data_IF_556154854906
#
_entry.id   IF_556154854906
#
_cell.length_a   1.000
_cell.length_b   1.000
_cell.length_c   1.000
_cell.angle_alpha   90.00
_cell.angle_beta   90.00
_cell.angle_gamma   90.00
#
_symmetry.space_group_name_H-M   'P 1'
#
loop_
_entity.id
_entity.type
_entity.pdbx_description
1 polymer ?
#
# COMPACT_ATOMS: atom_id res chain seq x y z
N UNK A 1 -11.17 20.08 1.92
CA UNK A 1 -10.54 19.24 0.96
C UNK A 1 -10.87 18.15 1.73
N UNK A 2 -9.90 17.89 3.05
CA UNK A 2 -9.99 16.60 4.13
C UNK A 2 -10.64 15.98 4.20
N UNK A 3 -11.74 17.06 4.56
CA UNK A 3 -13.51 16.42 5.30
C UNK A 3 -13.80 15.56 4.16
N UNK A 4 -13.54 15.91 2.81
CA UNK A 4 -14.59 15.16 1.93
C UNK A 4 -13.14 13.71 1.80
N UNK A 5 -12.31 13.96 1.37
CA UNK A 5 -11.31 12.85 1.20
C UNK A 5 -11.79 11.50 2.59
N UNK A 6 -11.94 12.09 3.56
CA UNK A 6 -12.28 11.36 4.73
C UNK A 6 -13.68 10.77 4.66
N UNK A 7 -14.41 11.30 4.32
CA UNK A 7 -15.87 10.76 3.88
C UNK A 7 -15.50 9.67 2.61
N UNK A 8 -14.93 10.11 1.54
CA UNK A 8 -14.69 8.50 0.85
C UNK A 8 -14.44 7.96 1.31
N UNK A 9 -13.24 7.90 2.37
CA UNK A 9 -12.44 6.68 2.60
C UNK A 9 -13.56 6.01 3.76
N UNK A 10 -14.35 7.12 4.01
CA UNK A 10 -14.97 6.13 5.18
C UNK A 10 -16.39 5.39 4.66
N UNK A 11 -16.69 6.20 3.19
CA UNK A 11 -17.39 5.50 2.06
C UNK A 11 -16.48 3.90 1.57
N UNK A 12 -15.32 3.99 1.38
CA UNK A 12 -14.84 2.76 0.52
C UNK A 12 -14.79 1.77 2.18
N UNK A 13 -14.57 2.29 3.23
CA UNK A 13 -14.55 0.95 4.47
C UNK A 13 -15.96 0.14 4.82
N UNK A 14 -16.67 1.78 4.56
CA UNK A 14 -18.30 1.13 4.35
C UNK A 14 -18.54 -0.44 3.30
N UNK A 15 -17.86 -0.88 2.18
CA UNK A 15 -17.94 -1.94 1.87
C UNK A 15 -17.17 -3.33 1.94
N UNK A 16 -16.43 -2.91 3.16
CA UNK A 16 -15.56 -3.95 3.88
C UNK A 16 -16.02 -3.87 5.76
N UNK A 17 -17.12 -4.01 6.14
CA UNK A 17 -17.85 -4.10 7.58
C UNK A 17 -16.21 -4.85 8.29
N UNK A 18 -15.92 -3.97 9.51
CA UNK A 18 -14.89 -4.47 10.12
C UNK A 18 -13.68 -3.50 9.58
N UNK A 19 -13.21 -3.11 8.53
CA UNK A 19 -12.12 -2.46 8.03
C UNK A 19 -11.66 -1.15 9.06
N UNK A 20 -12.04 -0.93 9.78
CA UNK A 20 -12.10 -0.03 10.40
C UNK A 20 -11.58 -0.36 12.23
N UNK A 21 -11.36 -1.77 11.78
CA UNK A 21 -10.41 -2.19 12.79
C UNK A 21 -9.14 -1.84 12.60
N UNK A 22 -8.73 -1.95 11.28
CA UNK A 22 -7.24 -1.29 11.08
C UNK A 22 -7.02 -0.57 10.30
N UNK A 23 -7.02 0.72 10.92
CA UNK A 23 -7.01 2.03 10.07
C UNK A 23 -5.71 2.76 9.55
N UNK A 24 -5.79 3.05 8.20
CA UNK A 24 -4.59 3.58 7.11
C UNK A 24 -4.35 4.43 8.28
N UNK A 25 -3.40 5.50 7.77
CA UNK A 25 -2.56 6.30 8.67
C UNK A 25 -1.69 6.94 7.33
N UNK A 26 -1.33 8.14 8.19
CA UNK A 26 -0.19 9.11 7.03
C UNK A 26 -1.62 10.14 7.19
N UNK A 27 -1.07 11.10 5.66
CA UNK A 27 -1.27 12.11 5.57
C UNK A 27 -3.08 11.89 4.24
N UNK A 28 -3.50 12.54 4.60
CA UNK A 28 -4.86 12.31 3.14
C UNK A 28 -4.40 13.45 2.17
N UNK A 29 -3.77 13.75 1.89
CA UNK A 29 -3.23 14.06 0.22
C UNK A 29 -1.45 14.03 0.26
N UNK A 30 -1.59 12.50 0.09
CA UNK A 30 -0.11 11.40 0.17
C UNK A 30 0.43 11.82 -1.40
N UNK A 31 1.67 12.24 -0.90
CA UNK A 31 2.52 12.10 -2.71
C UNK A 31 2.80 10.23 -2.82
N UNK A 32 2.83 9.96 -1.76
CA UNK A 32 3.06 8.09 -2.04
C UNK A 32 1.96 7.32 -0.90
N UNK A 33 1.45 6.33 -1.46
CA UNK A 33 0.95 5.25 -0.70
C UNK A 33 1.03 4.00 -0.58
N UNK A 34 1.47 3.52 0.56
CA UNK A 34 2.37 2.05 0.48
C UNK A 34 0.64 1.38 1.17
N UNK A 35 0.67 0.08 0.24
CA UNK A 35 0.06 -0.78 0.57
C UNK A 35 0.26 -2.27 0.56
N UNK A 36 -0.29 -2.68 2.25
CA UNK A 36 0.05 -4.05 2.90
C UNK A 36 -0.64 -4.90 2.13
N UNK A 37 -0.86 -6.28 1.71
CA UNK A 37 -1.83 -7.36 1.72
C UNK A 37 -2.95 -7.55 2.98
N UNK A 38 -2.01 -8.27 4.14
CA UNK A 38 -2.76 -8.41 5.41
C UNK A 38 -2.16 -7.85 6.85
N UNK A 39 -3.01 -7.49 7.20
CA UNK A 39 -2.53 -6.80 8.06
C UNK A 39 -1.63 -7.94 9.72
N UNK A 40 -0.59 -7.63 10.15
CA UNK A 40 0.24 -8.70 10.77
C UNK A 40 -0.06 -8.42 12.02
N UNK A 41 0.62 -8.88 13.43
CA UNK A 41 0.38 -8.73 14.41
C UNK A 41 0.50 -7.28 15.26
N UNK A 42 1.44 -6.72 14.86
CA UNK A 42 2.10 -5.48 14.88
C UNK A 42 0.52 -4.09 14.80
N UNK A 43 0.30 -4.62 13.33
CA UNK A 43 -0.53 -3.98 13.13
C UNK A 43 -2.13 -4.31 13.91
N UNK A 44 -2.37 -5.16 13.69
CA UNK A 44 -3.13 -5.76 15.24
C UNK A 44 -3.38 -4.80 16.28
N UNK A 45 -2.39 -5.15 16.83
CA UNK A 45 -1.54 -4.41 17.82
C UNK A 45 -2.03 -3.39 18.42
N UNK A 46 -1.76 -2.59 17.30
CA UNK A 46 -1.87 -0.77 17.22
C UNK A 46 -3.10 -0.73 16.71
N UNK A 47 -3.49 -1.08 16.35
CA UNK A 47 -5.08 -0.75 15.39
C UNK A 47 -4.47 0.34 14.25
N UNK A 48 -3.65 -0.10 13.95
CA UNK A 48 -2.90 0.98 12.12
C UNK A 48 -2.33 -0.12 11.53
N UNK A 49 -2.67 0.42 10.34
CA UNK A 49 -1.89 -0.47 9.26
C UNK A 49 -0.23 0.15 8.90
N UNK A 50 0.58 -0.76 8.57
CA UNK A 50 2.53 -0.76 8.77
C UNK A 50 2.87 0.02 10.15
N UNK A 51 2.19 -0.67 11.75
CA UNK A 51 2.92 -0.16 12.46
C UNK A 51 3.90 -0.86 12.52
N UNK A 52 4.36 -2.61 11.96
CA UNK A 52 5.62 -2.85 12.44
C UNK A 52 6.43 -2.68 11.93
N UNK A 53 7.47 -3.53 11.72
CA UNK A 53 9.20 -3.24 11.43
C UNK A 53 9.11 -2.84 9.59
N UNK A 54 7.89 -3.74 8.70
CA UNK A 54 7.78 -3.64 7.84
C UNK A 54 7.62 -2.30 7.31
N UNK A 55 6.59 -1.81 8.27
CA UNK A 55 6.51 -0.21 8.00
C UNK A 55 7.58 0.79 7.53
N UNK A 56 8.46 0.57 9.03
CA UNK A 56 9.50 1.21 9.26
C UNK A 56 10.74 0.87 8.19
N UNK A 57 11.09 -0.46 8.03
CA UNK A 57 11.97 -0.70 6.67
C UNK A 57 11.29 -0.03 5.05
N UNK A 58 10.11 0.17 5.09
CA UNK A 58 9.47 0.08 3.57
C UNK A 58 9.84 2.32 4.02
N UNK A 59 9.66 2.47 4.80
CA UNK A 59 10.13 4.58 4.71
C UNK A 59 11.30 4.40 4.69
N UNK A 60 12.38 3.36 5.26
CA UNK A 60 14.20 3.58 5.21
C UNK A 60 13.99 3.56 3.36
N UNK A 61 13.85 2.38 3.15
CA UNK A 61 13.73 2.66 1.57
C UNK A 61 13.26 3.51 0.72
N UNK A 62 12.36 4.69 0.76
CA UNK A 62 12.05 5.63 0.18
C UNK A 62 12.99 6.11 0.30
N UNK A 63 13.26 6.76 1.77
CA UNK A 63 14.05 7.76 2.25
C UNK A 63 15.38 7.50 0.99
N UNK A 64 15.97 6.21 1.63
CA UNK A 64 17.52 5.71 0.87
C UNK A 64 17.07 6.02 -0.84
N UNK A 65 16.38 5.94 -1.59
CA UNK A 65 16.15 6.52 -3.10
C UNK A 65 15.79 7.59 -3.17
N UNK A 66 15.38 8.65 -1.92
CA UNK A 66 15.25 10.12 -2.33
C UNK A 66 13.61 10.12 -2.85
N UNK A 67 12.98 9.12 -2.40
CA UNK A 67 11.47 9.67 -2.54
C UNK A 67 10.34 10.08 -1.73
N UNK A 68 10.37 11.48 -1.75
CA UNK A 68 9.94 12.43 -0.21
C UNK A 68 8.81 12.91 -1.04
N UNK A 69 8.22 13.36 0.42
CA UNK A 69 6.46 13.25 0.15
C UNK A 69 6.08 13.18 1.43
N UNK A 70 4.55 13.68 1.86
CA UNK A 70 3.78 12.72 2.63
C UNK A 70 3.40 11.25 2.14
N UNK A 71 3.44 10.72 2.67
CA UNK A 71 3.02 9.46 2.65
C UNK A 71 1.55 9.02 3.58
N UNK A 72 0.90 7.95 2.96
CA UNK A 72 -0.27 7.33 3.56
C UNK A 72 -0.39 5.54 3.47
N UNK A 73 -0.28 4.81 4.65
CA UNK A 73 -0.37 3.84 4.62
C UNK A 73 -1.99 3.04 4.83
N UNK A 74 -2.06 1.97 4.29
CA UNK A 74 -3.36 0.90 4.16
C UNK A 74 -3.05 -0.42 3.95
N UNK A 75 -3.71 -1.22 4.34
CA UNK A 75 -3.91 -2.54 4.75
C UNK A 75 -4.80 -2.88 3.19
N UNK A 76 -4.56 -3.89 2.19
CA UNK A 76 -5.67 -3.97 0.91
C UNK A 76 -6.73 -5.05 1.67
N UNK A 77 -6.12 -6.04 2.19
CA UNK A 77 -7.22 -7.14 3.33
C UNK A 77 -7.69 -6.19 4.33
N UNK A 78 -9.11 -6.37 5.51
CA UNK A 78 -9.84 -5.82 6.07
C UNK A 78 -9.25 -7.15 7.13
N UNK A 79 -9.82 -7.19 8.15
CA UNK A 79 -10.15 -7.84 9.35
C UNK A 79 -11.08 -7.69 9.94
N UNK A 80 -12.66 -8.06 9.96
CA UNK A 80 -12.58 -9.84 9.11
C UNK A 80 -11.78 -9.33 7.35
N UNK A 81 -11.99 -10.44 6.80
CA UNK A 81 -11.22 -10.43 5.61
C UNK A 81 -12.84 -10.32 4.76
N UNK A 82 -12.93 -8.94 3.81
CA UNK A 82 -13.64 -9.25 2.84
C UNK A 82 -13.36 -10.09 1.52
N UNK A 83 -14.52 -10.25 0.85
CA UNK A 83 -14.65 -10.89 -0.74
C UNK A 83 -13.82 -10.49 -1.39
N UNK A 84 -13.15 -10.87 -2.42
CA UNK A 84 -12.37 -10.32 -3.18
C UNK A 84 -12.80 -9.04 -4.59
N UNK A 85 -14.20 -8.77 -4.67
CA UNK A 85 -14.63 -7.44 -5.33
C UNK A 85 -14.95 -6.77 -4.25
N UNK A 86 -15.06 -6.83 -3.10
CA UNK A 86 -15.40 -5.93 -2.08
C UNK A 86 -13.81 -5.15 -1.92
N UNK A 87 -12.87 -5.87 -1.97
CA UNK A 87 -11.51 -5.83 -1.52
C UNK A 87 -10.69 -4.79 -2.75
N UNK A 88 -11.01 -5.27 -4.13
CA UNK A 88 -10.86 -4.68 -5.02
C UNK A 88 -11.99 -2.78 -5.34
N UNK A 89 -12.81 -3.21 -4.65
CA UNK A 89 -13.36 -1.86 -5.29
C UNK A 89 -13.33 -0.91 -3.70
N UNK A 90 -13.03 -1.15 -2.31
CA UNK A 90 -12.40 -0.74 -1.19
C UNK A 90 -11.08 -0.06 -1.45
N UNK A 91 -10.22 -0.66 -2.00
CA UNK A 91 -8.85 -0.30 -2.59
C UNK A 91 -9.20 0.78 -4.11
N UNK A 92 -9.80 0.53 -4.81
CA UNK A 92 -9.89 1.68 -5.59
C UNK A 92 -10.04 3.07 -5.31
N UNK A 93 -11.21 2.96 -4.50
CA UNK A 93 -12.02 3.82 -3.84
C UNK A 93 -10.98 4.98 -3.10
N UNK A 94 -9.97 3.80 -1.98
CA UNK A 94 -9.30 4.79 -1.80
C UNK A 94 -8.21 5.37 -2.14
N UNK A 95 -7.56 4.30 -3.09
CA UNK A 95 -6.66 4.91 -4.45
C UNK A 95 -7.40 6.21 -4.93
N UNK A 96 -8.35 6.44 -5.73
CA UNK A 96 -9.24 7.67 -6.34
C UNK A 96 -9.05 8.37 -5.35
N UNK A 97 -9.19 8.57 -3.73
CA UNK A 97 -10.10 9.72 -2.94
C UNK A 97 -8.75 10.27 -2.30
N UNK A 98 -7.16 9.56 -2.57
CA UNK A 98 -5.86 10.05 -1.68
C UNK A 98 -5.57 10.19 -2.97
N UNK A 99 -5.54 10.35 -4.38
CA UNK A 99 -5.29 10.47 -5.66
C UNK A 99 -3.45 10.08 -5.65
N UNK A 100 -2.72 9.39 -5.54
CA UNK A 100 -1.22 9.46 -4.79
C UNK A 100 -0.36 9.41 -6.28
N UNK A 101 0.62 10.03 -6.58
CA UNK A 101 1.21 10.26 -7.39
C UNK A 101 2.65 8.82 -7.68
N UNK A 102 2.64 7.68 -6.52
CA UNK A 102 3.32 6.59 -6.35
C UNK A 102 2.43 5.68 -5.43
N UNK A 103 2.10 4.81 -6.12
CA UNK A 103 1.75 3.44 -5.04
C UNK A 103 2.32 2.57 -5.07
N UNK A 104 2.55 2.38 -3.66
CA UNK A 104 4.10 0.98 -3.77
C UNK A 104 3.33 -0.34 -2.82
N UNK A 105 2.99 -1.31 -3.49
CA UNK A 105 2.31 -3.13 -2.94
C UNK A 105 3.74 -3.27 -2.58
N UNK A 106 3.77 -3.54 -0.94
CA UNK A 106 4.86 -3.78 0.06
C UNK A 106 5.06 -5.51 -0.16
N UNK A 107 3.80 -6.26 -0.68
CA UNK A 107 3.87 -8.24 -0.51
C UNK A 107 3.15 -8.36 -1.49
N UNK A 108 3.26 -9.51 -2.34
CA UNK A 108 2.33 -9.83 -3.29
C UNK A 108 0.75 -9.76 -2.91
N UNK A 109 0.21 -10.23 -2.10
CA UNK A 109 -0.88 -9.84 -1.67
C UNK A 109 -1.63 -8.29 -2.79
N UNK A 110 -0.83 -7.28 -1.62
CA UNK A 110 -1.29 -6.38 -2.12
C UNK A 110 -0.86 -5.86 -3.89
N UNK A 111 -0.28 -6.88 -4.26
CA UNK A 111 0.04 -6.15 -5.84
C UNK A 111 -0.94 -7.05 -6.67
N UNK A 112 -1.17 -8.27 -6.09
CA UNK A 112 -2.83 -9.02 -6.79
C UNK A 112 -3.82 -7.61 -6.86
N UNK A 113 -4.02 -7.23 -5.46
CA UNK A 113 -5.37 -6.31 -4.92
C UNK A 113 -5.05 -4.68 -5.60
N UNK A 114 -3.85 -4.22 -5.78
CA UNK A 114 -4.13 -2.96 -6.40
C UNK A 114 -4.29 -3.45 -8.36
N UNK A 115 -3.49 -4.45 -8.73
CA UNK A 115 -3.99 -4.87 -10.22
C UNK A 115 -5.41 -4.70 -10.01
N UNK A 116 -5.90 -6.03 -9.78
CA UNK A 116 -7.76 -6.04 -9.69
C UNK A 116 -8.41 -4.34 -9.31
N UNK A 117 -8.21 -3.71 -8.38
CA UNK A 117 -9.22 -2.77 -7.88
C UNK A 117 -8.64 -1.70 -9.11
N UNK A 118 -7.47 -1.86 -10.52
CA UNK A 118 -7.24 -0.58 -10.69
C UNK A 118 -7.49 -1.27 -12.49
N UNK A 119 -7.95 -2.68 -12.22
CA UNK A 119 -7.94 -3.62 -13.85
C UNK A 119 -7.25 -3.75 -14.94
N UNK A 120 -5.50 -3.52 -14.03
CA UNK A 120 -4.86 -3.72 -14.98
C UNK A 120 -3.70 -5.00 -14.79
N UNK A 121 -3.15 -5.68 -15.81
CA UNK A 121 -1.88 -6.56 -15.76
C UNK A 121 -1.54 -6.86 -14.22
N UNK A 122 -0.98 -8.01 -13.98
CA UNK A 122 -0.63 -8.31 -12.66
C UNK A 122 0.80 -7.44 -12.68
N UNK A 123 0.78 -6.68 -11.70
CA UNK A 123 1.89 -6.35 -11.50
C UNK A 123 3.46 -7.01 -11.00
N UNK A 124 4.17 -6.48 -12.21
CA UNK A 124 5.77 -6.98 -12.11
C UNK A 124 6.90 -6.76 -10.73
N UNK A 125 7.15 -7.49 -9.74
CA UNK A 125 8.50 -6.77 -9.16
C UNK A 125 9.50 -6.06 -9.31
N UNK A 126 9.49 -5.30 -8.68
CA UNK A 126 11.15 -4.37 -8.73
C UNK A 126 10.37 -3.55 -10.12
N UNK A 127 9.76 -3.57 -11.26
CA UNK A 127 9.51 -2.79 -12.28
C UNK A 127 8.25 -1.64 -11.63
N UNK A 128 8.18 -0.57 -12.29
CA UNK A 128 7.66 0.57 -12.46
C UNK A 128 6.45 0.45 -13.48
N UNK A 129 4.82 0.16 -13.03
CA UNK A 129 4.28 0.24 -14.21
C UNK A 129 3.90 2.05 -14.30
N UNK A 130 3.50 2.48 -15.03
CA UNK A 130 2.77 3.74 -15.55
C UNK A 130 1.57 4.44 -15.87
N UNK A 131 1.02 4.65 -14.75
CA UNK A 131 -0.76 5.14 -15.23
C UNK A 131 -0.84 6.69 -15.86
N UNK A 132 -1.66 7.28 -16.39
CA UNK A 132 -2.09 8.46 -16.00
C UNK A 132 -1.96 9.25 -14.98
N UNK A 133 -0.87 10.16 -14.44
CA UNK A 133 -1.12 10.58 -13.16
C UNK A 133 -0.36 9.85 -12.12
N UNK A 134 0.01 8.52 -12.18
CA UNK A 134 0.50 7.48 -11.10
C UNK A 134 1.66 6.56 -11.66
N UNK A 135 2.22 6.16 -10.83
CA UNK A 135 3.68 5.75 -10.63
C UNK A 135 3.02 4.06 -10.15
N UNK A 136 3.08 2.88 -10.46
CA UNK A 136 3.39 1.40 -9.09
C UNK A 136 4.18 1.06 -9.22
N UNK A 137 4.37 0.72 -8.25
CA UNK A 137 5.79 -0.50 -7.92
C UNK A 137 4.99 -2.01 -6.77
N UNK A 138 5.96 -2.74 -7.27
CA UNK A 138 5.51 -4.12 -6.08
C UNK A 138 6.89 -4.59 -5.81
N UNK A 139 6.96 -4.49 -4.27
CA UNK A 139 8.14 -5.24 -3.51
C UNK A 139 7.16 -6.91 -3.21
N UNK A 140 8.17 -7.71 -3.18
CA UNK A 140 7.86 -9.04 -2.66
C UNK A 140 8.91 -8.70 -1.08
N UNK A 141 7.74 -9.45 -0.42
CA UNK A 141 8.11 -9.91 0.94
C UNK A 141 9.26 -8.85 1.72
N UNK A 142 8.62 -7.67 2.26
CA UNK A 142 9.27 -6.64 3.24
C UNK A 142 9.01 -7.75 4.49
N UNK A 143 8.29 -8.48 5.04
CA UNK A 143 8.39 -8.75 6.27
C UNK A 143 9.22 -10.29 6.20
N UNK A 144 9.42 -11.04 5.11
CA UNK A 144 10.32 -11.96 5.11
C UNK A 144 11.69 -11.47 4.64
N UNK A 145 12.08 -9.81 4.51
CA UNK A 145 13.37 -9.97 4.29
C UNK A 145 13.84 -9.16 5.66
N UNK A 146 13.07 -9.42 6.44
CA UNK A 146 14.00 -8.47 7.67
C UNK A 146 14.83 -9.72 8.22
N UNK A 147 15.38 -10.85 8.24
CA UNK A 147 16.07 -12.05 8.76
C UNK A 147 16.56 -12.65 7.64
N UNK A 148 16.96 -12.40 6.24
CA UNK A 148 18.07 -12.93 6.01
C UNK A 148 18.27 -12.89 4.73
N UNK A 149 18.94 -13.04 3.78
CA UNK A 149 19.36 -12.73 1.94
C UNK A 149 18.46 -12.50 1.35
N UNK A 150 17.10 -12.12 1.69
CA UNK A 150 16.01 -11.77 0.60
C UNK A 150 16.45 -10.14 0.93
N UNK A 151 17.11 -9.61 2.07
CA UNK A 151 16.81 -7.80 1.94
C UNK A 151 17.58 -7.63 0.54
N UNK A 152 18.43 -8.08 -0.13
CA UNK A 152 19.26 -7.60 -1.16
C UNK A 152 17.93 -7.51 -2.45
N UNK A 153 17.11 -8.49 -2.66
CA UNK A 153 15.98 -8.81 -3.59
C UNK A 153 15.21 -7.71 -3.33
N UNK A 154 14.44 -7.21 -2.41
CA UNK A 154 13.91 -6.19 -2.22
C UNK A 154 14.29 -5.05 -2.11
N UNK A 155 15.37 -4.72 -1.77
CA UNK A 155 16.36 -3.87 -2.06
C UNK A 155 16.59 -3.43 -3.57
N UNK A 156 16.80 -4.38 -4.50
CA UNK A 156 16.55 -3.63 -5.58
C UNK A 156 15.70 -3.76 -6.58
N UNK A 157 14.25 -4.34 -5.63
CA UNK A 157 13.19 -4.29 -6.20
C UNK A 157 12.62 -2.65 -6.33
N UNK A 158 13.25 -1.98 -5.03
CA UNK A 158 12.87 -0.46 -4.50
C UNK A 158 13.35 0.23 -5.95
N UNK A 159 14.78 0.28 -5.90
CA UNK A 159 15.72 0.60 -7.02
C UNK A 159 15.13 0.41 -8.42
N UNK A 160 13.99 -0.20 -8.88
CA UNK A 160 12.75 0.50 -9.87
C UNK A 160 12.84 1.55 -10.25
N UNK A 161 12.53 2.61 -8.88
CA UNK A 161 11.99 3.88 -8.62
C UNK A 161 13.16 4.59 -9.10
N UNK A 162 14.01 4.66 -9.60
CA UNK A 162 15.10 5.23 -9.99
C UNK A 162 15.19 5.45 -11.60
N UNK A 163 14.34 4.26 -11.90
CA UNK A 163 14.51 3.86 -13.65
C UNK A 163 13.27 5.04 -14.30
N UNK A 164 12.60 5.40 -14.10
CA UNK A 164 11.91 6.33 -14.16
C UNK A 164 12.24 7.63 -14.04
#
# INVERSE_FOLDING_TARGET
>A
MEAKVRAELSAADALCPGSAAIAGTGSLTPAVLLVKGTAGEADISAGVALAGADGEAARKALDALDVTGPLYAVCSRTVPVCGPAETGSRLRLIIEALDPSLAVALDREAAEDISSALGIPALPFGETVSLPGRTLLAVDGLEASLAGDRKAVVWQQFRGLRRT
#
